data_IF_024829863638
#
_entry.id   IF_024829863638
#
_cell.length_a   1.000
_cell.length_b   1.000
_cell.length_c   1.000
_cell.angle_alpha   90.00
_cell.angle_beta   90.00
_cell.angle_gamma   90.00
#
_symmetry.space_group_name_H-M   'P 1'
#
loop_
_entity.id
_entity.type
_entity.pdbx_description
1 polymer ?
#
# COMPACT_ATOMS: atom_id res chain seq x y z
N UNK A 1 -4.53 -1.16 -0.10
CA UNK A 1 -3.64 -1.28 0.23
C UNK A 1 -3.55 0.17 1.89
N UNK A 2 -4.79 0.48 2.64
CA UNK A 2 -3.95 1.66 3.29
C UNK A 2 -4.88 1.12 4.73
N UNK A 3 -3.83 1.02 5.61
CA UNK A 3 -4.10 1.06 7.25
C UNK A 3 -5.79 1.90 7.25
N UNK A 4 -6.22 2.76 6.61
CA UNK A 4 -7.56 3.75 7.49
C UNK A 4 -8.44 2.94 6.84
N UNK A 5 -8.20 2.44 5.42
CA UNK A 5 -9.61 2.10 4.53
C UNK A 5 -9.97 0.50 5.04
N UNK A 6 -8.83 0.00 5.69
CA UNK A 6 -9.44 -1.26 6.17
C UNK A 6 -9.81 -0.95 7.74
N UNK A 7 -9.91 -0.36 8.42
CA UNK A 7 -10.88 0.06 9.73
C UNK A 7 -12.40 -0.67 9.75
N UNK A 8 -12.84 -0.74 10.79
CA UNK A 8 -14.13 -0.98 10.99
C UNK A 8 -15.17 0.43 10.44
N UNK A 9 -14.86 1.60 10.52
CA UNK A 9 -15.51 2.71 10.15
C UNK A 9 -14.61 3.81 9.41
N UNK A 10 -13.53 2.50 8.35
CA UNK A 10 -12.52 2.81 7.41
C UNK A 10 -13.10 4.27 6.19
N UNK A 11 -12.35 4.55 5.88
CA UNK A 11 -12.00 5.46 4.44
C UNK A 11 -12.68 4.68 3.38
N UNK A 12 -13.60 5.33 2.53
CA UNK A 12 -14.03 4.40 1.13
C UNK A 12 -12.97 4.10 0.56
N UNK A 13 -11.71 4.97 0.33
CA UNK A 13 -10.74 5.15 -0.61
C UNK A 13 -10.45 6.65 -1.64
N UNK A 14 -8.90 6.47 -1.62
CA UNK A 14 -8.72 7.73 -2.33
C UNK A 14 -9.48 8.62 -4.01
N UNK A 15 -10.79 7.15 -3.84
CA UNK A 15 -11.44 7.65 -5.33
C UNK A 15 -12.10 8.18 -5.08
N UNK A 16 -12.76 9.03 -3.36
CA UNK A 16 -13.29 9.59 -2.73
C UNK A 16 -14.26 8.60 -2.49
N UNK A 17 -16.24 9.30 -2.43
CA UNK A 17 -17.41 8.37 -2.16
C UNK A 17 -18.07 8.93 -1.23
N UNK A 18 -19.35 8.37 -0.45
CA UNK A 18 -20.18 8.64 0.45
C UNK A 18 -19.46 8.20 1.80
N UNK A 19 -18.72 9.50 2.91
CA UNK A 19 -18.33 8.79 4.20
C UNK A 19 -16.42 9.47 3.63
N UNK A 20 -16.32 9.85 2.78
CA UNK A 20 -15.09 10.32 2.43
C UNK A 20 -13.93 11.89 3.35
N UNK A 21 -13.42 11.93 3.96
CA UNK A 21 -12.86 13.09 4.60
C UNK A 21 -11.93 13.77 3.71
N UNK A 22 -12.16 15.60 3.60
CA UNK A 22 -11.35 16.74 3.49
C UNK A 22 -10.15 16.17 2.50
N UNK A 23 -10.19 16.15 1.49
CA UNK A 23 -8.46 15.56 1.22
C UNK A 23 -8.10 16.72 0.09
N UNK A 24 -6.57 17.02 0.99
CA UNK A 24 -5.65 18.35 -0.49
C UNK A 24 -5.59 17.75 -1.55
N UNK A 25 -5.85 16.49 -2.07
CA UNK A 25 -5.16 16.04 -3.29
C UNK A 25 -6.53 16.29 -3.81
N UNK A 26 -7.41 15.94 -3.58
CA UNK A 26 -8.99 16.23 -4.58
C UNK A 26 -8.69 17.58 -5.05
N UNK A 27 -8.76 18.18 -3.99
CA UNK A 27 -8.59 19.67 -4.00
C UNK A 27 -7.91 20.07 -4.94
N UNK A 28 -6.58 19.90 -4.97
CA UNK A 28 -5.52 19.75 -6.03
C UNK A 28 -5.77 19.69 -7.15
N UNK A 29 -6.76 18.34 -7.59
CA UNK A 29 -7.03 18.32 -8.80
C UNK A 29 -8.45 18.76 -9.13
N UNK A 30 -9.33 19.28 -8.39
CA UNK A 30 -9.84 19.89 -8.83
C UNK A 30 -10.04 21.30 -9.05
N UNK A 31 -8.56 21.66 -8.60
CA UNK A 31 -8.16 23.24 -8.88
C UNK A 31 -7.40 23.11 -10.58
N UNK A 32 -7.07 21.95 -10.69
CA UNK A 32 -6.07 21.76 -12.01
C UNK A 32 -6.72 20.65 -12.87
N UNK A 33 -8.08 21.33 -13.56
CA UNK A 33 -8.79 20.84 -14.15
C UNK A 33 -9.71 19.14 -13.95
N UNK A 34 -9.39 18.93 -12.53
CA UNK A 34 -10.28 17.47 -12.07
C UNK A 34 -9.55 16.60 -13.03
N UNK A 35 -8.28 16.53 -12.95
CA UNK A 35 -7.36 15.70 -13.34
C UNK A 35 -7.66 14.47 -12.43
N UNK A 36 -7.92 13.05 -13.19
CA UNK A 36 -7.92 11.61 -11.48
C UNK A 36 -6.50 11.52 -11.21
N UNK A 37 -5.52 11.44 -12.04
CA UNK A 37 -4.02 11.23 -11.75
C UNK A 37 -2.73 12.62 -11.77
N UNK A 38 -2.07 11.95 -11.11
CA UNK A 38 -1.14 13.51 -10.94
C UNK A 38 -0.29 13.24 -12.22
N UNK A 39 0.03 11.86 -12.98
CA UNK A 39 0.77 12.29 -14.05
C UNK A 39 -0.49 12.45 -15.30
N UNK A 40 -1.58 12.87 -15.12
CA UNK A 40 -2.55 14.12 -16.32
C UNK A 40 -2.28 15.18 -15.86
N UNK A 41 -1.79 15.69 -14.96
CA UNK A 41 -1.71 17.13 -14.58
C UNK A 41 -0.47 18.09 -15.47
N UNK A 42 -0.32 18.86 -15.96
CA UNK A 42 0.04 19.48 -17.30
C UNK A 42 1.38 20.40 -15.96
N UNK A 43 1.63 20.34 -14.99
CA UNK A 43 2.51 20.39 -13.91
C UNK A 43 3.48 19.40 -13.81
N UNK A 44 3.10 18.29 -13.83
CA UNK A 44 3.56 16.86 -13.63
C UNK A 44 4.73 16.61 -13.55
N UNK A 45 5.94 16.07 -13.15
CA UNK A 45 5.44 16.23 -11.85
C UNK A 45 6.28 17.51 -11.24
N UNK A 46 5.02 17.88 -10.23
CA UNK A 46 4.97 19.45 -9.69
C UNK A 46 5.81 19.73 -8.09
N UNK A 47 6.33 21.00 -7.69
CA UNK A 47 6.52 20.58 -6.15
C UNK A 47 5.91 20.36 -5.48
N UNK A 48 4.63 20.31 -5.23
CA UNK A 48 3.88 20.16 -4.02
C UNK A 48 4.06 18.46 -3.85
N UNK A 49 3.88 17.70 -4.99
CA UNK A 49 4.28 16.34 -4.96
C UNK A 49 5.81 15.73 -4.81
N UNK A 50 6.68 16.47 -5.05
CA UNK A 50 8.26 16.50 -4.51
C UNK A 50 8.07 16.59 -3.00
N UNK A 51 7.64 17.79 -2.68
CA UNK A 51 7.96 17.78 -1.30
C UNK A 51 6.81 16.77 -0.24
N UNK A 52 5.80 16.39 -0.52
CA UNK A 52 5.30 15.55 -0.03
C UNK A 52 6.09 14.06 0.12
N UNK A 53 6.80 13.42 -0.42
CA UNK A 53 7.73 12.32 -0.50
C UNK A 53 9.08 12.50 0.24
N UNK A 54 9.03 13.49 0.90
CA UNK A 54 9.87 14.03 2.11
C UNK A 54 10.19 12.94 3.15
N UNK A 55 8.80 13.02 3.53
CA UNK A 55 8.26 12.47 4.58
C UNK A 55 6.79 11.21 4.43
N UNK A 56 6.83 9.87 5.03
CA UNK A 56 5.54 9.22 4.91
C UNK A 56 4.61 9.76 5.77
N UNK A 57 3.27 9.41 5.65
CA UNK A 57 2.10 9.82 6.29
C UNK A 57 1.50 8.43 6.76
N UNK A 58 0.56 8.40 7.25
CA UNK A 58 0.09 7.24 7.18
C UNK A 58 0.18 6.09 6.43
N UNK A 59 0.78 6.42 5.19
CA UNK A 59 1.04 5.49 3.92
C UNK A 59 2.35 5.71 3.66
N UNK A 60 3.00 4.81 3.14
CA UNK A 60 4.26 5.06 2.32
C UNK A 60 4.66 5.79 1.38
N UNK A 61 5.29 6.79 0.86
CA UNK A 61 5.45 7.88 -0.37
C UNK A 61 6.78 7.45 -0.94
N UNK A 62 7.51 5.95 0.16
CA UNK A 62 8.93 5.68 -0.91
C UNK A 62 9.02 4.92 -2.09
N UNK A 63 7.96 4.60 -3.03
CA UNK A 63 7.84 4.32 -4.57
C UNK A 63 6.50 5.05 -4.93
N UNK A 64 6.38 6.73 -4.61
CA UNK A 64 5.01 6.78 -5.00
C UNK A 64 5.09 6.99 -6.36
N UNK A 65 6.05 7.94 -6.75
CA UNK A 65 6.31 8.59 -8.09
C UNK A 65 6.90 7.31 -9.44
N UNK A 66 7.32 6.30 -8.85
CA UNK A 66 7.62 5.07 -9.55
C UNK A 66 6.13 4.65 -9.92
N UNK A 67 5.35 4.30 -8.88
CA UNK A 67 4.12 3.60 -9.21
C UNK A 67 3.09 4.59 -9.94
N UNK A 68 3.18 5.98 -9.85
CA UNK A 68 2.77 6.60 -10.89
C UNK A 68 2.99 6.81 -12.54
N UNK A 69 4.31 6.67 -12.52
CA UNK A 69 5.04 6.49 -13.68
C UNK A 69 4.72 4.89 -14.03
N UNK A 70 4.48 4.13 -13.20
CA UNK A 70 4.36 2.80 -14.40
C UNK A 70 2.94 2.72 -14.23
N UNK A 71 1.99 3.47 -13.78
CA UNK A 71 0.64 3.50 -13.84
C UNK A 71 0.28 4.02 -15.62
N UNK A 72 1.08 5.62 -15.53
CA UNK A 72 1.16 6.30 -16.68
C UNK A 72 1.79 5.00 -18.10
N UNK A 73 2.52 4.14 -17.93
CA UNK A 73 3.64 3.51 -18.95
C UNK A 73 2.70 1.85 -19.15
N UNK A 74 2.23 1.62 -18.23
CA UNK A 74 1.63 0.13 -18.03
C UNK A 74 -0.20 0.57 -18.44
N UNK A 75 -0.67 1.72 -18.53
CA UNK A 75 -2.22 2.09 -18.70
C UNK A 75 -2.70 2.04 -17.07
N UNK A 76 -3.60 2.71 -16.90
CA UNK A 76 -4.56 2.34 -15.89
C UNK A 76 -4.91 0.83 -16.04
N UNK A 77 -5.52 0.20 -16.36
CA UNK A 77 -6.18 -1.05 -16.67
C UNK A 77 -5.40 -1.67 -16.04
N UNK A 78 -4.38 -2.52 -16.69
CA UNK A 78 -2.74 -3.25 -16.04
C UNK A 78 -3.01 -3.12 -14.96
N UNK A 79 -2.45 -1.67 -14.96
CA UNK A 79 -2.76 -1.39 -13.19
C UNK A 79 -3.12 -1.85 -11.90
N UNK A 80 -4.60 -1.04 -12.36
CA UNK A 80 -5.43 -1.39 -11.45
C UNK A 80 -5.64 -3.12 -11.24
N UNK A 81 -5.53 -3.91 -12.32
CA UNK A 81 -5.90 -5.26 -12.47
C UNK A 81 -4.73 -5.98 -10.88
N UNK A 82 -3.05 -5.44 -11.63
CA UNK A 82 -2.27 -5.92 -10.49
C UNK A 82 -2.23 -5.37 -8.80
N UNK A 83 -3.02 -3.73 -8.53
CA UNK A 83 -3.43 -3.63 -7.46
C UNK A 83 -4.98 -4.66 -7.08
N UNK A 84 -5.63 -4.90 -7.46
CA UNK A 84 -6.93 -5.96 -7.39
C UNK A 84 -5.71 -7.22 -6.91
N UNK A 85 -5.12 -7.73 -7.62
CA UNK A 85 -4.41 -8.89 -6.88
C UNK A 85 -3.59 -8.91 -5.49
N UNK A 86 -3.05 -7.85 -5.24
CA UNK A 86 -2.35 -7.51 -3.98
C UNK A 86 -3.30 -7.12 -3.24
N UNK A 87 -4.17 -6.55 -3.29
CA UNK A 87 -5.06 -6.07 -2.78
C UNK A 87 -5.90 -7.39 -1.95
N UNK A 88 -6.36 -8.58 -3.04
CA UNK A 88 -6.75 -9.39 -2.11
C UNK A 88 -5.83 -10.71 -1.41
N UNK A 89 -4.77 -10.24 -1.56
CA UNK A 89 -3.78 -10.77 -0.92
C UNK A 89 -3.34 -10.39 0.35
N UNK A 90 -3.53 -9.11 0.26
CA UNK A 90 -3.73 -8.55 1.40
C UNK A 90 -4.80 -8.85 2.67
N UNK A 91 -6.07 -8.73 1.58
CA UNK A 91 -7.21 -9.22 2.39
C UNK A 91 -7.52 -10.52 3.50
N UNK A 92 -6.76 -11.61 2.85
CA UNK A 92 -6.51 -12.75 2.76
C UNK A 92 -5.32 -12.72 4.50
N UNK A 93 -4.44 -12.08 4.05
CA UNK A 93 -3.31 -11.84 5.30
C UNK A 93 -3.76 -11.20 5.98
N UNK A 94 -5.08 -10.27 6.25
CA UNK A 94 -5.73 -9.66 7.47
C UNK A 94 -6.64 -10.48 8.24
N UNK A 95 -7.45 -10.97 7.66
CA UNK A 95 -8.43 -12.09 7.85
C UNK A 95 -7.83 -13.15 8.60
N UNK A 96 -6.65 -13.60 8.24
CA UNK A 96 -5.98 -15.20 8.65
C UNK A 96 -4.71 -14.67 9.27
N UNK A 97 -4.06 -13.57 9.40
CA UNK A 97 -2.66 -13.51 9.93
C UNK A 97 -2.43 -12.14 10.77
N UNK A 98 -3.64 -11.41 11.03
CA UNK A 98 -3.63 -10.49 11.62
C UNK A 98 -3.45 -10.51 12.79
N UNK A 99 -3.14 -10.51 14.12
CA UNK A 99 -3.18 -10.78 15.58
C UNK A 99 -3.51 -9.48 16.33
N UNK A 100 -4.14 -8.53 15.50
CA UNK A 100 -4.54 -7.27 16.10
C UNK A 100 -3.69 -6.06 16.58
N UNK A 101 -2.61 -6.50 15.92
CA UNK A 101 -1.19 -5.70 15.77
C UNK A 101 -0.45 -5.55 14.32
N UNK A 102 -0.84 -6.18 13.21
CA UNK A 102 -0.22 -6.10 11.66
C UNK A 102 -0.55 -5.79 10.83
N UNK A 103 -1.95 -5.03 10.90
CA UNK A 103 -2.42 -4.63 9.66
C UNK A 103 -1.31 -3.22 9.31
N UNK A 104 -0.80 -2.32 9.65
CA UNK A 104 -0.13 -1.38 9.14
C UNK A 104 1.03 -1.89 8.44
N UNK A 105 1.59 -3.22 9.31
CA UNK A 105 2.65 -3.73 8.80
C UNK A 105 2.71 -4.56 7.17
N UNK A 106 1.40 -5.10 6.95
CA UNK A 106 1.17 -6.01 5.85
C UNK A 106 0.36 -4.88 4.81
N UNK A 107 -0.49 -3.91 4.91
CA UNK A 107 -0.57 -2.66 4.08
C UNK A 107 0.97 -2.13 3.69
N UNK A 108 1.73 -1.72 4.54
CA UNK A 108 3.44 -1.67 3.89
C UNK A 108 3.99 -2.65 3.20
N UNK A 109 4.01 -4.02 3.65
CA UNK A 109 4.73 -4.61 2.70
C UNK A 109 4.11 -5.04 1.75
N UNK A 110 2.93 -5.34 1.25
CA UNK A 110 2.23 -5.41 0.08
C UNK A 110 2.11 -3.63 -0.48
N UNK A 111 2.16 -2.76 -0.01
CA UNK A 111 2.70 -1.38 -0.91
C UNK A 111 3.14 -1.48 -1.29
N UNK A 112 4.81 -1.78 -0.81
CA UNK A 112 6.00 -1.73 -1.51
C UNK A 112 6.54 -2.76 -2.15
N UNK A 113 6.12 -3.94 -1.79
CA UNK A 113 6.83 -5.27 -2.65
C UNK A 113 6.10 -5.32 -4.06
N UNK A 114 6.62 -6.09 -4.88
CA UNK A 114 6.01 -6.05 -6.37
C UNK A 114 4.82 -7.25 -5.83
N UNK A 115 4.23 -7.34 -7.24
CA UNK A 115 3.36 -8.16 -7.35
C UNK A 115 3.80 -9.65 -6.77
N UNK A 116 4.55 -10.61 -7.88
CA UNK A 116 5.18 -11.38 -8.11
C UNK A 116 5.51 -11.73 -6.53
N UNK A 117 6.62 -10.56 -5.94
CA UNK A 117 6.80 -10.28 -4.60
C UNK A 117 5.87 -11.26 -3.34
N UNK A 118 4.82 -10.80 -3.27
CA UNK A 118 3.50 -10.93 -2.61
C UNK A 118 3.27 -12.18 -3.07
N UNK A 119 2.79 -12.66 -4.32
CA UNK A 119 2.63 -14.11 -4.93
C UNK A 119 3.43 -15.10 -4.31
N UNK A 120 4.69 -15.16 -4.46
CA UNK A 120 5.33 -15.91 -3.57
C UNK A 120 5.47 -16.11 -2.29
N UNK A 121 5.57 -15.30 -1.30
CA UNK A 121 5.51 -14.77 0.11
C UNK A 121 4.41 -15.58 0.25
N UNK A 122 2.98 -15.10 -0.48
CA UNK A 122 1.65 -15.83 0.22
C UNK A 122 1.67 -17.59 -0.31
N UNK A 123 2.08 -17.97 -1.22
CA UNK A 123 2.11 -19.50 -1.65
C UNK A 123 3.14 -20.19 -0.61
N UNK A 124 4.23 -19.30 0.01
CA UNK A 124 5.10 -20.12 1.22
C UNK A 124 4.56 -20.08 2.15
N UNK A 125 3.66 -18.69 2.81
CA UNK A 125 3.00 -18.94 3.61
C UNK A 125 1.64 -19.71 3.98
N UNK A 126 1.11 -20.28 2.75
CA UNK A 126 0.26 -21.01 3.02
C UNK A 126 0.62 -22.52 2.94
N UNK A 127 1.88 -22.90 2.00
CA UNK A 127 2.42 -23.90 2.30
C UNK A 127 3.21 -24.24 3.79
N UNK A 128 3.45 -23.64 4.47
CA UNK A 128 4.09 -23.79 5.68
C UNK A 128 2.60 -23.44 6.85
N UNK A 129 1.34 -23.21 6.92
CA UNK A 129 0.46 -22.68 7.36
C UNK A 129 -0.50 -23.44 7.44
N UNK A 130 -0.74 -24.56 8.92
CA UNK A 130 -1.50 -25.49 9.48
C UNK A 130 -2.47 -25.51 9.79
N UNK A 131 -3.49 -26.34 10.13
CA UNK A 131 -4.80 -25.43 10.86
C UNK A 131 -4.35 -25.56 12.56
N UNK A 132 -3.34 -26.06 13.01
CA UNK A 132 -2.98 -26.34 14.31
C UNK A 132 -2.15 -24.90 15.09
N UNK A 133 -2.03 -24.11 14.05
CA UNK A 133 -0.98 -22.39 14.28
C UNK A 133 -2.38 -21.81 15.72
N UNK A 134 -1.62 -21.28 16.29
CA UNK A 134 -2.36 -20.17 17.01
C UNK A 134 -2.27 -18.76 16.12
N UNK A 135 -3.07 -17.78 16.09
CA UNK A 135 -3.32 -16.71 15.43
C UNK A 135 -1.95 -15.89 15.77
N UNK A 136 -1.08 -15.58 16.65
CA UNK A 136 -0.18 -15.14 16.65
C UNK A 136 1.62 -16.15 15.92
N UNK A 137 1.58 -17.21 15.96
CA UNK A 137 2.35 -18.05 15.12
C UNK A 137 1.99 -17.96 14.01
N UNK A 138 1.08 -17.58 13.19
CA UNK A 138 0.64 -17.47 11.28
C UNK A 138 1.25 -15.83 11.12
N UNK A 139 0.58 -15.31 12.66
CA UNK A 139 1.53 -13.95 12.40
C UNK A 139 2.80 -13.40 12.37
N UNK A 140 3.50 -14.20 13.22
CA UNK A 140 5.04 -14.53 13.35
C UNK A 140 5.63 -14.65 11.82
N UNK A 141 5.05 -16.01 11.15
CA UNK A 141 5.73 -16.69 9.83
C UNK A 141 4.88 -15.75 9.14
N UNK A 142 4.02 -15.32 8.79
CA UNK A 142 4.14 -14.20 7.85
C UNK A 142 4.89 -13.13 7.86
N UNK A 143 5.07 -12.33 9.27
CA UNK A 143 5.58 -11.20 9.08
C UNK A 143 7.48 -11.42 8.98
N UNK A 144 7.76 -13.06 8.71
CA UNK A 144 9.41 -13.00 8.70
C UNK A 144 9.26 -13.57 7.22
N UNK A 145 8.77 -14.14 6.99
CA UNK A 145 8.67 -14.28 5.38
C UNK A 145 8.50 -13.02 4.71
N UNK A 146 7.63 -12.25 4.80
CA UNK A 146 7.76 -10.73 4.20
C UNK A 146 8.65 -9.97 4.33
N UNK A 147 9.69 -10.14 5.42
CA UNK A 147 11.28 -9.36 5.64
C UNK A 147 11.84 -9.75 5.14
N UNK A 148 12.03 -11.06 5.10
CA UNK A 148 12.98 -11.91 4.38
C UNK A 148 13.27 -11.58 2.47
N UNK A 149 11.68 -11.72 2.21
CA UNK A 149 11.85 -11.01 1.35
C UNK A 149 11.80 -9.69 0.59
N UNK A 150 11.96 -8.82 1.57
CA UNK A 150 12.30 -7.41 1.44
C UNK A 150 13.61 -6.90 1.81
N UNK A 151 13.82 -7.89 2.53
CA UNK A 151 15.54 -7.82 2.12
C UNK A 151 16.17 -8.21 1.19
N UNK A 152 15.84 -9.22 0.14
CA UNK A 152 16.08 -9.89 -0.97
C UNK A 152 16.05 -8.96 -1.53
N UNK A 153 15.01 -8.02 -2.08
CA UNK A 153 14.58 -6.49 -2.93
C UNK A 153 15.17 -5.39 -2.21
N UNK A 154 16.13 -5.28 -1.35
CA UNK A 154 16.30 -4.32 -0.42
C UNK A 154 15.41 -3.35 -0.23
N UNK A 155 14.32 -3.36 -0.21
CA UNK A 155 13.27 -3.01 0.30
C UNK A 155 12.98 -2.82 1.94
N UNK A 156 13.14 -1.47 2.26
CA UNK A 156 12.90 -1.06 3.68
C UNK A 156 11.46 -1.17 4.17
N UNK A 157 10.87 -2.38 4.73
CA UNK A 157 9.39 -2.25 5.27
C UNK A 157 9.20 -0.81 6.90
N UNK A 158 9.69 0.12 6.69
CA UNK A 158 9.06 0.68 7.39
C UNK A 158 9.11 2.38 7.26
N UNK A 159 7.98 2.96 7.63
CA UNK A 159 7.62 4.37 7.65
C UNK A 159 8.84 5.22 7.73
N UNK A 160 8.93 6.44 7.14
CA UNK A 160 10.02 7.50 6.97
C UNK A 160 9.00 8.47 7.75
N UNK A 161 9.03 8.85 8.92
CA UNK A 161 8.14 9.91 9.30
C UNK A 161 9.06 11.10 9.89
N UNK A 162 8.80 12.16 9.91
CA UNK A 162 9.06 13.15 9.74
C UNK A 162 9.73 13.25 11.59
N UNK A 163 11.02 13.91 12.03
CA UNK A 163 11.05 13.29 13.24
C UNK A 163 10.19 14.54 14.32
N UNK A 164 9.76 13.94 15.34
CA UNK A 164 9.29 14.80 16.51
C UNK A 164 9.74 16.19 16.90
N UNK A 165 9.44 17.43 16.62
CA UNK A 165 10.43 18.34 17.29
C UNK A 165 10.17 18.02 19.03
#
# INVERSE_FOLDING_TARGET
MCPIHHMEDGCPGCGGGEGHQPCAVIRCSQQHSGVEYCFLCEEYPCQRLRDSLEFDSFLTHQHMLRDLDRAQKMGMETYLEELGEKTAILEKLLAGYNDGRRKSFFCLAVNLLELSDCQEVWEEISSQTTGAQSPKERAALAVRLFRERADERGVELKLHKKPKK
#
